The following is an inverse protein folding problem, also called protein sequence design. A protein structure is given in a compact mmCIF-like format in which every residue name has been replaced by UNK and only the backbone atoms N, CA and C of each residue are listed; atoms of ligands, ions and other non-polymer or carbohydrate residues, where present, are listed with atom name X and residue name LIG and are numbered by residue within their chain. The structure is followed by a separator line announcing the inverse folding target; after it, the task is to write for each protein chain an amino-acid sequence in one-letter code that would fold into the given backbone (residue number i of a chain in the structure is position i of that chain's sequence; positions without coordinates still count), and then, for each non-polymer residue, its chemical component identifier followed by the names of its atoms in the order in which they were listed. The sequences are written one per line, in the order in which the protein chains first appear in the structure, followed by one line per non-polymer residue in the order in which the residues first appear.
data_IF_454454077941
#
_entry.id   IF_454454077941
#
_cell.length_a   1.000
_cell.length_b   1.000
_cell.length_c   1.000
_cell.angle_alpha   90.00
_cell.angle_beta   90.00
_cell.angle_gamma   90.00
#
_symmetry.space_group_name_H-M   'P 1'
#
loop_
_entity.id
_entity.type
_entity.pdbx_description
1 polymer ?
#
# COMPACT_ATOMS: atom_id res chain seq x y z
N UNK A 1 46.12 -23.01 24.88
CA UNK A 1 45.12 -22.32 23.53
C UNK A 1 43.87 -23.39 23.56
N UNK A 2 43.29 -23.77 24.38
CA UNK A 2 41.97 -24.44 24.63
C UNK A 2 40.37 -23.76 24.55
N UNK A 3 40.92 -22.12 25.04
CA UNK A 3 39.74 -21.35 25.30
C UNK A 3 38.94 -20.12 24.20
N UNK A 4 40.09 -20.15 23.19
CA UNK A 4 40.12 -19.62 21.67
C UNK A 4 39.41 -19.30 20.77
N UNK A 5 38.82 -21.12 20.85
CA UNK A 5 38.17 -21.90 19.63
C UNK A 5 36.43 -21.73 19.83
N UNK A 6 36.27 -21.88 21.36
CA UNK A 6 34.99 -21.55 21.77
C UNK A 6 34.18 -20.28 21.83
N UNK A 7 34.57 -19.53 21.55
CA UNK A 7 34.22 -18.06 21.26
C UNK A 7 33.74 -17.59 19.60
N UNK A 8 34.60 -18.19 18.70
CA UNK A 8 34.55 -18.74 17.49
C UNK A 8 32.97 -19.11 16.71
N UNK A 9 32.47 -20.00 17.35
CA UNK A 9 31.05 -20.85 17.09
C UNK A 9 30.29 -20.03 17.41
N UNK A 10 30.26 -19.11 18.84
CA UNK A 10 29.71 -17.88 18.91
C UNK A 10 29.20 -16.84 18.26
N UNK A 11 30.25 -16.53 17.15
CA UNK A 11 30.23 -15.28 16.52
C UNK A 11 29.56 -15.76 15.36
N UNK A 12 29.34 -16.67 14.92
CA UNK A 12 28.56 -17.41 13.49
C UNK A 12 27.66 -18.20 13.99
N UNK A 13 26.85 -17.94 14.99
CA UNK A 13 25.24 -17.73 14.93
C UNK A 13 24.52 -16.96 15.55
N UNK A 14 25.23 -15.47 15.38
CA UNK A 14 24.50 -14.41 15.79
C UNK A 14 24.95 -13.31 14.31
N UNK A 15 25.01 -13.98 13.12
CA UNK A 15 25.01 -12.85 11.90
C UNK A 15 24.39 -13.70 11.29
N UNK A 16 23.49 -14.05 11.28
CA UNK A 16 22.05 -15.22 10.52
C UNK A 16 20.81 -14.50 11.07
N UNK A 17 20.39 -13.17 11.40
CA UNK A 17 18.96 -12.78 11.71
C UNK A 17 18.84 -11.29 11.52
N UNK A 18 19.28 -11.23 10.19
CA UNK A 18 19.40 -9.80 9.81
C UNK A 18 18.88 -10.12 7.91
N UNK A 19 17.53 -10.55 7.87
CA UNK A 19 17.16 -10.02 6.30
C UNK A 19 16.25 -11.08 6.17
N UNK A 20 14.63 -10.76 6.64
CA UNK A 20 13.42 -11.00 6.12
C UNK A 20 12.45 -9.73 6.74
N UNK A 21 12.83 -8.67 6.05
CA UNK A 21 12.07 -7.78 5.62
C UNK A 21 11.24 -8.09 4.22
N UNK A 22 10.26 -8.60 4.13
CA UNK A 22 9.15 -8.46 2.87
C UNK A 22 7.66 -8.12 3.22
N UNK A 23 7.89 -6.77 3.26
CA UNK A 23 7.25 -5.58 2.69
C UNK A 23 6.04 -6.12 1.78
N UNK A 24 5.12 -5.82 2.08
CA UNK A 24 3.84 -6.76 1.30
C UNK A 24 4.33 -7.84 0.28
N UNK A 25 3.53 -9.04 1.00
CA UNK A 25 3.79 -10.73 0.17
C UNK A 25 3.79 -10.71 -1.01
N UNK A 26 4.93 -11.18 -1.92
CA UNK A 26 5.59 -10.89 -2.74
C UNK A 26 5.94 -9.34 -3.76
N UNK A 27 6.33 -8.06 -2.96
CA UNK A 27 6.82 -7.32 -3.21
C UNK A 27 8.49 -7.42 -3.12
N UNK A 28 9.06 -7.21 -4.01
CA UNK A 28 10.44 -6.68 -3.98
C UNK A 28 10.48 -4.98 -3.58
N UNK A 29 10.45 -3.95 -2.52
CA UNK A 29 10.56 -3.27 -2.67
C UNK A 29 12.41 -2.22 -2.92
N UNK A 30 12.33 -1.05 -3.32
CA UNK A 30 13.68 -0.69 -3.50
C UNK A 30 14.43 -0.37 -1.80
N UNK A 31 12.99 0.15 -1.20
CA UNK A 31 13.65 0.63 0.20
C UNK A 31 12.84 -0.41 0.79
N UNK A 32 13.25 -0.90 1.58
CA UNK A 32 12.49 -1.47 2.78
C UNK A 32 11.56 -1.08 3.67
N UNK A 33 9.93 -1.45 3.79
CA UNK A 33 9.23 -0.68 4.35
C UNK A 33 9.72 -0.80 5.91
N UNK A 34 9.23 0.52 7.08
CA UNK A 34 9.38 0.37 8.25
C UNK A 34 7.91 0.78 9.16
N UNK A 35 7.79 -0.17 10.24
CA UNK A 35 7.26 0.07 10.72
C UNK A 35 6.24 1.59 10.98
N UNK A 36 5.03 1.62 11.02
CA UNK A 36 4.87 2.82 10.79
C UNK A 36 4.86 4.18 9.90
N UNK A 37 5.23 3.21 8.75
CA UNK A 37 5.38 3.97 7.92
C UNK A 37 4.46 4.05 6.74
N UNK A 38 3.66 5.58 5.95
CA UNK A 38 2.32 5.36 5.47
C UNK A 38 2.23 6.24 4.51
N UNK A 39 1.48 6.35 3.70
CA UNK A 39 1.08 7.37 2.46
C UNK A 39 -0.58 7.19 2.54
N UNK A 40 -0.39 8.57 1.78
CA UNK A 40 -1.75 9.49 1.68
C UNK A 40 -2.01 9.73 0.28
N UNK A 41 -3.11 9.34 -0.25
CA UNK A 41 -3.44 9.92 -1.60
C UNK A 41 -4.67 10.99 -1.26
N UNK A 42 -4.68 12.18 -2.09
CA UNK A 42 -5.57 12.73 -2.67
C UNK A 42 -6.69 11.94 -3.50
N UNK A 43 -7.92 11.61 -3.57
CA UNK A 43 -8.19 10.87 -4.44
C UNK A 43 -9.84 11.59 -5.03
N UNK A 44 -9.57 11.17 -6.39
CA UNK A 44 -10.73 12.80 -7.41
C UNK A 44 -11.36 11.59 -8.18
N UNK A 45 -11.24 9.88 -7.56
CA UNK A 45 -12.32 9.23 -8.41
C UNK A 45 -13.60 9.24 -8.06
N UNK A 46 -13.87 9.39 -7.36
CA UNK A 46 -15.15 9.67 -6.42
C UNK A 46 -15.93 11.29 -7.27
N UNK A 47 -16.90 11.62 -7.04
CA UNK A 47 -17.76 12.94 -7.30
C UNK A 47 -17.34 13.69 -5.84
N UNK A 48 -16.74 13.61 -5.05
CA UNK A 48 -16.16 14.34 -4.22
C UNK A 48 -14.88 13.83 -3.46
N UNK A 49 -13.95 15.29 -3.23
CA UNK A 49 -12.67 14.91 -2.86
C UNK A 49 -13.18 14.04 -1.52
N UNK A 50 -12.30 13.02 -1.43
CA UNK A 50 -11.45 12.17 -0.47
C UNK A 50 -10.09 12.00 -0.46
N UNK A 51 -9.74 11.13 0.79
CA UNK A 51 -8.44 11.00 1.00
C UNK A 51 -8.53 9.56 0.99
N UNK A 52 -7.54 8.59 0.39
CA UNK A 52 -6.82 7.16 0.83
C UNK A 52 -5.80 6.94 1.37
N UNK A 53 -5.89 6.10 2.44
CA UNK A 53 -4.22 6.20 2.95
C UNK A 53 -3.92 4.48 3.39
N UNK A 54 -2.64 3.98 3.47
CA UNK A 54 -1.89 2.73 3.62
C UNK A 54 -0.83 3.05 4.47
N UNK A 55 -1.29 2.10 6.00
CA UNK A 55 -0.74 2.02 7.08
C UNK A 55 0.34 0.88 7.30
N UNK A 56 1.48 0.61 7.38
CA UNK A 56 2.42 -0.55 7.54
C UNK A 56 2.55 -0.74 8.89
N UNK A 57 2.31 -1.64 9.59
CA UNK A 57 2.55 -1.94 10.73
C UNK A 57 3.99 -3.05 10.85
N UNK A 58 3.39 -4.22 10.39
CA UNK A 58 4.29 -5.45 10.03
C UNK A 58 4.15 -6.26 8.42
N UNK A 59 4.96 -6.96 8.02
CA UNK A 59 4.43 -7.72 6.97
C UNK A 59 3.53 -8.47 6.79
N UNK A 60 2.55 -8.50 8.21
CA UNK A 60 1.70 -9.09 8.34
C UNK A 60 0.53 -8.41 8.32
N UNK A 61 0.68 -7.04 8.75
CA UNK A 61 -0.62 -6.41 9.08
C UNK A 61 -0.62 -5.08 8.68
N UNK A 62 -1.27 -4.55 8.14
CA UNK A 62 -1.98 -3.32 7.50
C UNK A 62 -3.13 -2.40 7.69
N UNK A 63 -2.99 -1.13 7.62
CA UNK A 63 -4.35 -0.68 7.95
C UNK A 63 -4.69 0.38 6.09
N UNK A 64 -5.66 0.33 5.93
CA UNK A 64 -5.89 1.37 5.09
C UNK A 64 -7.22 2.24 5.74
N UNK A 65 -7.55 3.62 5.04
CA UNK A 65 -7.98 4.33 5.91
C UNK A 65 -8.84 5.65 4.58
N UNK A 66 -10.02 5.27 4.28
CA UNK A 66 -10.66 6.21 3.54
C UNK A 66 -11.49 7.39 4.14
N UNK A 67 -10.92 8.46 4.21
CA UNK A 67 -11.40 9.70 4.50
C UNK A 67 -12.45 10.71 3.67
N UNK A 68 -13.30 11.33 3.46
CA UNK A 68 -14.15 12.40 2.53
C UNK A 68 -14.51 13.28 3.50
N UNK A 69 -14.32 14.66 3.87
CA UNK A 69 -14.78 15.65 4.79
C UNK A 69 -16.04 15.98 4.53
N UNK A 70 -16.92 16.46 5.38
CA UNK A 70 -18.41 16.92 5.30
C UNK A 70 -18.36 18.14 4.27
N UNK A 71 -19.54 17.79 2.99
CA UNK A 71 -19.40 19.36 2.86
C UNK A 71 -20.81 19.82 3.07
N UNK A 72 -21.23 20.62 3.55
CA UNK A 72 -22.25 21.38 3.38
C UNK A 72 -23.33 21.98 2.51
N UNK A 73 -22.52 22.51 1.57
CA UNK A 73 -22.84 22.76 0.44
C UNK A 73 -23.57 21.88 -0.33
N UNK A 74 -23.26 20.41 -0.31
CA UNK A 74 -23.68 19.68 -1.01
C UNK A 74 -24.68 18.30 -0.14
N UNK A 75 -24.62 18.69 1.21
CA UNK A 75 -25.18 17.95 2.32
C UNK A 75 -25.10 16.60 1.87
N UNK A 76 -23.00 16.79 1.66
CA UNK A 76 -22.83 15.49 2.18
C UNK A 76 -21.92 15.68 3.39
N UNK A 77 -22.66 14.27 4.20
CA UNK A 77 -21.61 14.02 5.86
C UNK A 77 -20.02 13.36 5.78
N UNK A 78 -19.44 13.56 6.98
CA UNK A 78 -17.95 12.76 6.26
C UNK A 78 -18.17 11.17 6.67
N UNK A 79 -17.47 10.92 5.99
CA UNK A 79 -16.96 9.73 6.00
C UNK A 79 -15.75 9.44 6.74
N UNK A 80 -15.45 8.19 7.07
CA UNK A 80 -14.27 8.05 7.86
C UNK A 80 -13.94 6.40 8.27
N UNK A 81 -13.52 5.67 7.16
CA UNK A 81 -14.06 4.21 7.35
C UNK A 81 -12.49 3.41 7.43
N UNK A 82 -12.37 2.99 8.36
CA UNK A 82 -10.48 2.07 8.33
C UNK A 82 -10.94 0.38 7.94
N UNK A 83 -10.18 -0.51 7.21
CA UNK A 83 -9.69 -1.60 6.99
C UNK A 83 -8.30 -2.00 7.81
N UNK A 84 -8.74 -2.89 8.29
CA UNK A 84 -7.32 -3.30 8.86
C UNK A 84 -7.35 -4.70 8.63
N UNK A 85 -6.18 -5.36 7.84
CA UNK A 85 -6.06 -6.20 7.39
C UNK A 85 -4.96 -7.38 8.00
N UNK A 86 -5.16 -8.09 8.17
CA UNK A 86 -3.65 -9.51 8.37
C UNK A 86 -3.70 -10.28 6.71
N UNK A 87 -2.13 -10.17 6.22
CA UNK A 87 -2.12 -11.17 5.60
C UNK A 87 -0.95 -12.41 5.43
N UNK A 88 -1.12 -13.50 4.95
CA UNK A 88 0.18 -14.52 4.65
C UNK A 88 1.43 -14.00 4.45
N UNK A 89 2.40 -13.33 4.97
CA UNK A 89 3.61 -13.20 4.53
C UNK A 89 4.46 -13.99 3.75
N UNK A 90 4.10 -14.92 3.92
CA UNK A 90 4.66 -16.24 3.17
C UNK A 90 4.02 -16.79 1.64
N UNK A 91 3.18 -16.10 1.51
CA UNK A 91 2.65 -16.53 0.15
C UNK A 91 2.73 -15.60 -0.76
N UNK A 92 2.91 -15.97 -1.91
CA UNK A 92 3.57 -15.51 -2.92
C UNK A 92 2.65 -14.65 -4.15
N UNK A 93 1.33 -14.69 -3.12
CA UNK A 93 0.51 -13.96 -4.01
C UNK A 93 -0.24 -13.26 -2.47
N UNK A 94 -1.20 -11.51 -2.55
CA UNK A 94 -1.42 -11.07 -1.54
C UNK A 94 -2.75 -12.22 -0.80
N UNK A 95 -2.41 -12.61 0.17
CA UNK A 95 -3.71 -13.36 0.73
C UNK A 95 -3.74 -13.17 1.85
N UNK A 96 -5.28 -12.88 2.03
CA UNK A 96 -5.75 -12.12 2.97
C UNK A 96 -6.21 -13.12 4.08
N UNK A 97 -5.42 -12.93 5.76
CA UNK A 97 -6.22 -13.92 6.78
C UNK A 97 -6.92 -13.63 7.92
N UNK A 98 -7.11 -12.15 7.44
CA UNK A 98 -8.26 -12.03 8.40
C UNK A 98 -8.31 -10.08 8.03
N UNK A 99 -9.61 -9.76 8.46
CA UNK A 99 -10.18 -8.31 8.22
C UNK A 99 -10.80 -7.64 9.54
N UNK A 100 -10.87 -6.45 9.98
CA UNK A 100 -11.54 -5.72 10.46
C UNK A 100 -11.85 -4.33 10.14
N UNK A 101 -13.50 -3.93 9.62
CA UNK A 101 -13.50 -2.91 9.22
C UNK A 101 -14.33 -2.07 10.43
N UNK A 102 -13.91 -0.73 10.38
CA UNK A 102 -14.41 0.43 11.60
C UNK A 102 -15.01 1.63 10.66
N UNK A 103 -16.09 1.74 10.81
CA UNK A 103 -16.54 3.40 10.28
C UNK A 103 -17.75 3.09 9.33
N UNK A 104 -18.06 2.13 8.44
CA UNK A 104 -18.63 1.68 7.70
C UNK A 104 -20.29 1.26 8.77
N UNK A 105 -21.31 2.00 8.77
CA UNK A 105 -22.43 1.90 8.98
C UNK A 105 -23.73 1.86 8.04
N UNK A 106 -23.53 2.07 7.51
CA UNK A 106 -24.40 2.36 6.06
C UNK A 106 -24.50 1.28 4.90
N UNK A 107 -25.10 1.33 4.54
CA UNK A 107 -24.92 -0.07 3.44
C UNK A 107 -24.35 0.65 2.21
N UNK A 108 -24.62 2.05 2.36
CA UNK A 108 -24.34 2.51 0.90
C UNK A 108 -22.31 2.80 1.52
N UNK A 109 -22.01 2.06 2.36
CA UNK A 109 -20.63 2.24 2.73
C UNK A 109 -19.80 0.95 1.99
N UNK A 110 -20.50 0.00 1.32
CA UNK A 110 -19.90 -1.13 1.11
C UNK A 110 -19.43 -1.22 -0.44
N UNK A 111 -19.78 0.65 -0.92
CA UNK A 111 -18.69 0.54 -2.55
C UNK A 111 -17.18 0.93 -1.92
N UNK A 112 -17.92 2.00 -1.23
CA UNK A 112 -16.27 2.35 -0.58
C UNK A 112 -15.63 1.14 -0.11
N UNK A 113 -16.18 0.36 1.16
CA UNK A 113 -15.09 -0.84 1.15
C UNK A 113 -14.50 -1.57 0.44
N UNK A 114 -15.38 -2.05 -0.65
CA UNK A 114 -14.82 -2.65 -1.89
C UNK A 114 -14.07 -2.10 -2.88
N UNK A 115 -14.11 -0.62 -3.26
CA UNK A 115 -12.66 -0.16 -3.27
C UNK A 115 -12.03 -0.24 -2.98
N UNK A 116 -11.90 -0.11 -1.38
CA UNK A 116 -10.65 -0.14 -0.76
C UNK A 116 -9.79 -1.67 -0.51
N UNK A 117 -10.45 -2.39 -0.86
CA UNK A 117 -10.23 -3.87 -1.22
C UNK A 117 -9.15 -3.92 -2.89
N UNK A 118 -10.20 -3.49 -3.64
CA UNK A 118 -9.73 -3.88 -4.82
C UNK A 118 -8.21 -2.68 -4.88
N UNK A 119 -8.34 -1.67 -4.65
CA UNK A 119 -7.00 -0.97 -4.27
C UNK A 119 -5.96 -1.60 -3.81
N UNK A 120 -5.87 -2.34 -2.54
CA UNK A 120 -5.39 -2.75 -1.63
C UNK A 120 -4.71 -4.28 -2.90
N UNK A 121 -5.26 -4.51 -3.42
CA UNK A 121 -5.18 -5.80 -4.29
C UNK A 121 -4.54 -5.14 -5.56
N UNK A 122 -4.62 -3.73 -6.23
CA UNK A 122 -3.95 -3.80 -7.54
C UNK A 122 -2.86 -3.03 -6.93
N UNK A 123 -3.08 -2.50 -6.15
CA UNK A 123 -1.26 -1.81 -5.63
C UNK A 123 -0.69 -2.65 -5.11
N UNK A 124 -0.83 -3.61 -4.66
CA UNK A 124 -0.25 -4.84 -4.48
C UNK A 124 0.61 -5.43 -5.69
N UNK A 125 -0.39 -6.17 -6.31
CA UNK A 125 -0.04 -6.74 -7.69
C UNK A 125 0.57 -5.59 -8.51
N UNK A 126 0.55 -4.39 -9.10
CA UNK A 126 0.99 -3.77 -9.80
C UNK A 126 2.37 -3.37 -9.51
N UNK A 127 2.51 -3.12 -8.33
CA UNK A 127 3.86 -2.93 -7.74
C UNK A 127 4.78 -4.11 -7.51
N UNK A 128 4.45 -5.15 -7.41
CA UNK A 128 5.25 -6.32 -7.97
C UNK A 128 5.33 -6.67 -9.07
N UNK A 129 4.67 -6.38 -9.97
CA UNK A 129 5.41 -6.06 -11.41
C UNK A 129 6.24 -4.99 -12.16
N UNK A 130 6.16 -3.54 -11.14
CA UNK A 130 7.07 -3.01 -11.53
C UNK A 130 8.34 -3.17 -11.28
N UNK A 131 8.97 -3.67 -11.42
CA UNK A 131 10.69 -3.62 -11.41
C UNK A 131 11.35 -2.85 -11.58
N UNK A 132 11.99 -2.19 -10.31
CA UNK A 132 12.49 -0.70 -10.01
C UNK A 132 13.82 -1.10 -9.94
N UNK A 133 15.14 -0.96 -11.09
CA UNK A 133 16.22 -1.81 -11.32
C UNK A 133 17.11 -0.28 -10.46
N UNK A 134 16.96 0.95 -10.75
CA UNK A 134 17.84 2.27 -10.75
C UNK A 134 17.78 3.73 -10.07
N UNK A 135 16.68 3.57 -8.96
CA UNK A 135 16.23 4.49 -8.01
C UNK A 135 15.99 5.53 -8.96
N UNK A 136 15.27 4.94 -10.04
CA UNK A 136 14.17 5.96 -11.13
C UNK A 136 12.83 6.15 -10.89
N UNK A 137 12.54 7.45 -10.96
CA UNK A 137 11.33 7.51 -11.11
C UNK A 137 10.16 7.17 -12.88
N UNK A 138 9.93 6.09 -12.49
CA UNK A 138 9.03 6.08 -13.98
C UNK A 138 7.47 6.18 -14.47
N UNK A 139 7.56 5.68 -15.45
CA UNK A 139 5.73 5.72 -15.74
C UNK A 139 5.72 4.64 -16.59
N UNK A 140 4.25 3.92 -15.79
CA UNK A 140 4.23 2.58 -16.79
C UNK A 140 2.46 2.93 -17.26
N UNK A 141 2.37 2.44 -18.08
CA UNK A 141 0.83 2.51 -18.88
C UNK A 141 0.20 1.43 -18.55
N UNK A 142 -0.65 1.07 -18.28
CA UNK A 142 -1.90 -0.20 -17.35
C UNK A 142 -2.72 0.30 -17.60
N UNK A 143 -3.53 -1.15 -17.77
CA UNK A 143 -4.88 -1.07 -17.73
C UNK A 143 -5.39 -1.34 -16.23
N UNK A 144 -6.55 -0.55 -16.09
CA UNK A 144 -7.14 -0.39 -14.89
C UNK A 144 -8.45 -0.13 -14.45
N UNK A 145 -9.53 -1.41 -14.41
CA UNK A 145 -10.83 -0.84 -14.66
C UNK A 145 -11.46 -0.06 -13.60
N UNK A 146 -11.02 0.20 -12.55
CA UNK A 146 -11.70 0.78 -11.35
C UNK A 146 -11.43 2.29 -11.35
N UNK A 147 -10.60 2.95 -12.24
CA UNK A 147 -10.36 4.00 -12.95
C UNK A 147 -10.86 4.34 -14.50
N UNK A 148 -11.78 3.46 -14.94
CA UNK A 148 -12.15 3.51 -16.21
C UNK A 148 -11.41 3.39 -17.42
N UNK A 149 -10.32 2.26 -16.99
CA UNK A 149 -9.48 1.64 -18.06
C UNK A 149 -7.85 2.01 -17.84
N UNK A 150 -7.53 2.73 -19.18
CA UNK A 150 -6.21 3.09 -19.66
C UNK A 150 -5.85 3.82 -18.29
N UNK A 151 -5.04 4.07 -17.47
CA UNK A 151 -4.14 4.78 -16.62
C UNK A 151 -2.26 4.77 -16.71
N UNK A 152 -1.66 5.99 -16.68
CA UNK A 152 -0.23 6.10 -16.16
C UNK A 152 -0.60 6.14 -14.80
N UNK A 153 0.46 5.09 -14.30
CA UNK A 153 0.70 4.87 -12.85
C UNK A 153 2.33 5.65 -12.90
N UNK A 154 2.61 6.24 -11.65
CA UNK A 154 4.05 6.71 -11.67
C UNK A 154 4.62 6.25 -10.72
N UNK A 155 5.21 5.13 -10.99
CA UNK A 155 6.27 4.66 -9.30
C UNK A 155 7.46 5.41 -9.40
N UNK A 156 7.32 5.63 -8.03
CA UNK A 156 8.95 5.90 -7.47
C UNK A 156 9.65 5.16 -6.30
N UNK A 157 10.66 4.98 -6.50
CA UNK A 157 11.05 3.97 -5.16
C UNK A 157 11.47 5.04 -3.95
N UNK A 158 11.05 5.95 -3.74
CA UNK A 158 11.61 6.71 -2.39
C UNK A 158 10.22 6.93 -2.06
N UNK A 159 8.87 6.33 -2.68
CA UNK A 159 6.82 6.50 -1.90
C UNK A 159 7.28 5.25 -1.36
N UNK A 160 7.16 5.16 0.37
CA UNK A 160 6.94 3.63 0.91
C UNK A 160 5.94 3.18 0.42
N UNK A 161 5.72 1.74 1.16
CA UNK A 161 4.93 1.05 0.21
C UNK A 161 4.09 1.27 -1.61
N UNK A 162 4.41 0.29 -1.96
CA UNK A 162 3.58 -0.03 -3.41
C UNK A 162 5.02 1.09 -4.46
N UNK A 163 5.34 2.13 -3.99
CA UNK A 163 6.49 2.65 -4.81
C UNK A 163 5.57 3.88 -5.47
N UNK A 164 4.32 3.87 -5.29
CA UNK A 164 3.25 4.69 -6.53
C UNK A 164 3.01 5.69 -6.03
N UNK A 165 3.44 6.98 -6.65
CA UNK A 165 3.30 8.44 -6.47
C UNK A 165 2.47 9.07 -6.73
N UNK A 166 1.77 8.58 -7.63
CA UNK A 166 0.35 9.49 -8.74
C UNK A 166 -0.12 7.87 -9.67
N UNK A 167 -1.87 8.25 -9.57
CA UNK A 167 -2.21 7.65 -10.85
C UNK A 167 -2.89 8.46 -11.91
N UNK A 168 -2.48 8.58 -12.88
CA UNK A 168 -3.36 9.92 -13.88
C UNK A 168 -3.98 9.14 -15.02
N UNK A 169 -5.57 9.34 -15.14
CA UNK A 169 -6.02 8.86 -16.27
C UNK A 169 -4.93 9.10 -17.46
N UNK A 170 -5.93 8.42 -18.90
CA UNK A 170 -5.00 8.53 -20.20
C UNK A 170 -5.34 10.16 -20.71
N UNK A 171 -6.11 11.32 -20.16
CA UNK A 171 -5.83 12.78 -20.58
C UNK A 171 -5.30 13.16 -19.40
N UNK A 172 -4.09 12.57 -18.71
CA UNK A 172 -2.86 13.31 -17.80
C UNK A 172 -3.65 14.02 -16.36
N UNK A 173 -5.01 13.77 -16.52
CA UNK A 173 -5.49 13.65 -14.93
C UNK A 173 -4.67 13.31 -13.88
N UNK A 174 -5.01 13.62 -12.28
CA UNK A 174 -4.59 12.96 -11.36
C UNK A 174 -6.07 12.50 -10.73
N UNK A 175 -5.67 11.16 -10.93
CA UNK A 175 -7.00 10.24 -10.36
C UNK A 175 -6.25 10.26 -8.90
N UNK A 176 -4.60 9.85 -8.48
CA UNK A 176 -4.78 9.26 -7.02
C UNK A 176 -3.35 10.24 -7.34
N UNK A 177 -3.39 10.77 -6.01
CA UNK A 177 -1.98 11.88 -6.05
C UNK A 177 -0.99 11.43 -4.71
N UNK A 178 -0.28 11.41 -4.43
CA UNK A 178 0.83 11.36 -2.93
C UNK A 178 0.67 12.47 -2.56
N UNK A 179 0.15 13.12 -1.26
CA UNK A 179 0.25 13.82 -0.59
C UNK A 179 1.41 13.59 0.59
N UNK A 180 2.02 14.51 0.25
CA UNK A 180 3.84 15.18 1.16
C UNK A 180 3.42 16.01 2.02
#
# INVERSE_FOLDING_TARGET
MKSLKKCVFALLFASLSLSCAVAVPGMVQYLPDSSGEYVYYKDNSFTRTSYVGFLYYDDSTYALRYYAPAVASEKLVEKDIILYFSVNPESSVLELTGEKIVGATEQSDTDIVNYMHDLFYEFTSRGQAAFLTDNSRIESRQDFAQFGGTVVIVFNPQVPLFNIEAIKSASGTNILQLMT
#
